data_IF_621450165392
#
_entry.id   IF_621450165392
#
_cell.length_a   1.000
_cell.length_b   1.000
_cell.length_c   1.000
_cell.angle_alpha   90.00
_cell.angle_beta   90.00
_cell.angle_gamma   90.00
#
_symmetry.space_group_name_H-M   'P 1'
#
loop_
_entity.id
_entity.type
_entity.pdbx_description
1 polymer ?
#
# COMPACT_ATOMS: atom_id res chain seq x y z
N UNK A 1 6.05 -84.60 60.62
CA UNK A 1 5.32 -84.36 61.54
C UNK A 1 5.11 -82.80 60.49
N UNK A 2 4.35 -82.91 59.49
CA UNK A 2 4.31 -81.44 58.51
C UNK A 2 3.58 -80.63 59.47
N UNK A 3 4.41 -79.21 59.31
CA UNK A 3 3.05 -77.96 59.34
C UNK A 3 3.25 -77.38 58.22
N UNK A 4 1.25 -77.04 58.21
CA UNK A 4 0.83 -76.42 56.70
C UNK A 4 0.91 -75.02 57.13
N UNK A 5 0.95 -74.30 56.12
CA UNK A 5 0.73 -72.86 55.58
C UNK A 5 -0.79 -71.97 56.13
N UNK A 6 -0.19 -70.69 56.48
CA UNK A 6 -1.28 -69.61 55.79
C UNK A 6 -0.35 -68.23 55.44
N UNK A 7 -1.45 -68.08 53.67
CA UNK A 7 -0.92 -66.61 53.47
C UNK A 7 -2.20 -65.98 54.03
N UNK A 8 -1.64 -64.81 53.95
CA UNK A 8 -2.84 -63.94 54.33
C UNK A 8 -3.21 -63.07 53.19
N UNK A 9 -3.93 -62.63 52.78
CA UNK A 9 -5.22 -62.12 51.64
C UNK A 9 -4.62 -60.67 51.19
N UNK A 10 -5.21 -60.07 50.07
CA UNK A 10 -4.54 -59.75 49.60
C UNK A 10 -5.42 -57.94 49.86
N UNK A 11 -5.68 -56.69 49.97
CA UNK A 11 -6.18 -55.70 50.49
C UNK A 11 -7.12 -55.47 48.82
N UNK A 12 -8.60 -55.22 49.65
CA UNK A 12 -9.35 -54.75 48.06
C UNK A 12 -9.64 -53.82 47.84
N UNK A 13 -9.72 -53.37 46.57
CA UNK A 13 -9.87 -52.19 46.01
C UNK A 13 -11.26 -51.10 46.54
N UNK A 14 -10.97 -49.89 46.50
CA UNK A 14 -11.78 -48.83 46.88
C UNK A 14 -11.39 -47.48 45.50
N UNK A 15 -13.04 -47.60 44.90
CA UNK A 15 -12.53 -46.40 43.60
C UNK A 15 -12.32 -45.45 43.57
N UNK A 16 -11.19 -44.67 43.23
CA UNK A 16 -10.64 -43.15 42.80
C UNK A 16 -11.33 -42.73 42.51
N UNK A 17 -12.06 -41.60 43.44
CA UNK A 17 -12.96 -40.54 43.35
C UNK A 17 -11.82 -39.71 42.32
N UNK A 18 -11.37 -39.53 41.40
CA UNK A 18 -10.74 -38.04 40.62
C UNK A 18 -11.16 -37.87 39.20
N UNK A 19 -12.66 -37.33 39.34
CA UNK A 19 -12.39 -36.58 37.71
C UNK A 19 -12.02 -35.19 38.22
N UNK A 20 -10.65 -35.35 37.79
CA UNK A 20 -9.72 -34.04 37.31
C UNK A 20 -9.97 -33.92 35.92
N UNK A 21 -11.10 -33.29 35.14
CA UNK A 21 -11.02 -32.19 33.85
C UNK A 21 -10.07 -31.25 34.07
N UNK A 22 -8.69 -32.45 33.37
CA UNK A 22 -7.34 -31.39 32.65
C UNK A 22 -7.73 -30.79 32.07
N UNK A 23 -8.06 -29.09 31.78
CA UNK A 23 -7.97 -28.44 31.08
C UNK A 23 -6.44 -28.34 30.53
N UNK A 24 -6.19 -28.85 28.87
CA UNK A 24 -5.53 -28.61 28.37
C UNK A 24 -4.77 -26.97 28.23
N UNK A 25 -3.95 -27.13 28.82
CA UNK A 25 -3.05 -25.82 28.57
C UNK A 25 -2.33 -26.00 27.43
N UNK A 26 -2.85 -25.44 26.48
CA UNK A 26 -1.76 -25.18 25.50
C UNK A 26 -0.84 -24.03 25.53
N UNK A 27 -0.19 -23.91 26.40
CA UNK A 27 0.69 -22.83 26.10
C UNK A 27 2.14 -22.93 24.94
N UNK A 28 1.88 -23.49 23.77
CA UNK A 28 2.84 -23.82 22.89
C UNK A 28 1.97 -22.38 21.94
N UNK A 29 2.93 -22.24 20.78
CA UNK A 29 2.97 -21.30 19.64
C UNK A 29 1.77 -21.82 18.98
N UNK A 30 1.11 -21.03 18.31
CA UNK A 30 -0.35 -21.26 17.61
C UNK A 30 0.17 -21.41 16.17
N UNK A 31 -0.01 -22.27 15.14
CA UNK A 31 0.42 -22.13 13.58
C UNK A 31 -0.19 -21.87 13.26
N UNK A 32 -0.72 -21.14 11.94
CA UNK A 32 -1.72 -20.37 11.36
C UNK A 32 -1.47 -20.66 9.61
N UNK A 33 -2.11 -20.47 8.86
CA UNK A 33 -2.11 -20.41 7.30
C UNK A 33 -3.13 -19.70 7.27
N UNK A 34 -2.47 -18.45 6.33
CA UNK A 34 -3.66 -17.64 5.78
C UNK A 34 -3.36 -17.99 3.95
N UNK A 35 -4.31 -17.71 3.09
CA UNK A 35 -4.21 -18.26 1.97
C UNK A 35 -3.06 -18.80 1.51
N UNK A 36 -2.55 -19.70 1.91
CA UNK A 36 -1.23 -20.54 1.33
C UNK A 36 0.01 -20.22 2.06
N UNK A 37 0.19 -19.33 2.51
CA UNK A 37 1.17 -18.10 3.86
C UNK A 37 0.80 -18.85 5.51
N UNK A 38 2.23 -19.22 5.85
CA UNK A 38 2.07 -20.25 7.51
C UNK A 38 2.88 -18.72 7.96
N UNK A 39 2.40 -18.50 9.41
CA UNK A 39 2.51 -18.04 10.54
C UNK A 39 2.88 -18.10 11.82
N UNK A 40 3.55 -17.71 12.47
CA UNK A 40 3.59 -18.54 13.67
C UNK A 40 3.78 -17.60 14.62
N UNK A 41 2.83 -17.35 15.72
CA UNK A 41 2.49 -16.52 16.85
C UNK A 41 2.01 -17.14 18.50
N UNK A 42 1.90 -16.25 19.21
CA UNK A 42 1.02 -16.68 20.45
C UNK A 42 -0.44 -16.20 20.62
N UNK A 43 -0.78 -16.77 21.72
CA UNK A 43 -1.95 -16.80 22.53
C UNK A 43 -2.48 -15.13 22.55
N UNK A 44 -1.37 -14.72 22.99
CA UNK A 44 -1.79 -13.13 23.46
C UNK A 44 -1.63 -12.50 22.51
N UNK A 45 -0.99 -12.61 21.33
CA UNK A 45 -1.13 -11.93 19.87
C UNK A 45 -2.40 -12.10 19.52
N UNK A 46 -2.76 -13.24 19.60
CA UNK A 46 -4.41 -13.34 18.94
C UNK A 46 -5.53 -12.99 19.65
N UNK A 47 -4.92 -13.02 20.98
CA UNK A 47 -6.47 -12.23 21.80
C UNK A 47 -6.38 -10.61 21.55
N UNK A 48 -5.57 -10.13 21.15
CA UNK A 48 -5.80 -8.66 21.03
C UNK A 48 -5.77 -8.50 19.39
N UNK A 49 -6.36 -9.86 18.90
CA UNK A 49 -6.80 -9.51 17.55
C UNK A 49 -8.64 -10.22 17.50
N UNK A 50 -9.66 -9.24 17.52
CA UNK A 50 -11.08 -10.30 17.56
C UNK A 50 -11.17 -10.92 16.65
N UNK A 51 -11.28 -11.00 15.55
CA UNK A 51 -11.08 -11.94 14.83
C UNK A 51 -10.56 -13.27 14.55
N UNK A 52 -9.45 -13.56 14.88
CA UNK A 52 -8.92 -14.36 14.93
C UNK A 52 -9.04 -15.25 16.44
N UNK A 53 -9.64 -14.63 17.28
CA UNK A 53 -9.98 -15.16 18.64
C UNK A 53 -10.96 -16.24 18.14
N UNK A 54 -12.23 -15.55 17.46
CA UNK A 54 -13.26 -16.22 16.98
C UNK A 54 -12.84 -17.35 15.58
N UNK A 55 -11.97 -16.94 15.45
CA UNK A 55 -12.15 -18.23 14.42
C UNK A 55 -10.98 -19.49 14.66
N UNK A 56 -10.57 -19.13 16.12
CA UNK A 56 -9.42 -19.44 16.57
C UNK A 56 -10.43 -20.66 17.50
N UNK A 57 -11.43 -20.33 17.76
CA UNK A 57 -12.51 -21.36 18.58
C UNK A 57 -13.21 -22.69 18.12
N UNK A 58 -12.49 -22.75 17.05
CA UNK A 58 -12.70 -24.45 16.39
C UNK A 58 -11.19 -24.62 16.76
N UNK A 59 -11.18 -26.06 16.20
CA UNK A 59 -10.18 -26.84 16.21
C UNK A 59 -9.01 -26.69 15.04
N UNK A 60 -7.91 -26.69 14.92
CA UNK A 60 -7.00 -26.49 13.62
C UNK A 60 -6.74 -27.94 12.61
N UNK A 61 -6.40 -27.92 12.01
CA UNK A 61 -6.24 -29.28 11.13
C UNK A 61 -5.64 -29.84 11.67
N UNK A 62 -5.66 -31.56 10.68
CA UNK A 62 -4.63 -32.43 11.48
C UNK A 62 -2.99 -32.41 11.00
N UNK A 63 -3.02 -31.42 10.57
CA UNK A 63 -1.40 -30.71 10.19
C UNK A 63 -1.03 -29.74 11.37
N UNK A 64 -2.19 -29.18 12.32
CA UNK A 64 -1.53 -28.47 13.50
C UNK A 64 -1.94 -27.14 13.18
N UNK A 65 -2.09 -26.96 12.04
CA UNK A 65 -2.78 -25.37 11.15
C UNK A 65 -4.21 -25.05 11.18
N UNK A 66 -4.03 -24.38 12.29
CA UNK A 66 -5.36 -22.54 11.82
C UNK A 66 -5.66 -22.55 10.55
N UNK A 67 -6.32 -23.20 9.46
CA UNK A 67 -6.56 -21.84 8.15
C UNK A 67 -7.76 -21.02 8.19
N UNK A 68 -7.11 -19.93 7.53
CA UNK A 68 -7.56 -18.71 7.51
C UNK A 68 -7.78 -18.20 5.84
N UNK A 69 -9.17 -18.34 5.13
CA UNK A 69 -9.28 -18.08 3.82
C UNK A 69 -9.44 -16.70 3.74
N UNK A 70 -8.02 -15.97 3.72
CA UNK A 70 -7.60 -14.85 3.36
C UNK A 70 -6.30 -14.57 2.51
N UNK A 71 -5.91 -13.13 2.40
CA UNK A 71 -4.68 -12.94 1.57
C UNK A 71 -3.64 -12.76 3.15
N UNK A 72 -2.80 -13.58 2.68
CA UNK A 72 -1.56 -13.96 3.88
C UNK A 72 -0.44 -12.37 3.27
N UNK A 73 -0.17 -12.10 2.23
CA UNK A 73 1.35 -10.81 1.42
C UNK A 73 1.09 -10.05 2.81
N UNK A 74 0.27 -9.50 3.55
CA UNK A 74 0.51 -8.42 4.57
C UNK A 74 0.11 -9.16 5.71
N UNK A 75 -0.06 -10.21 6.08
CA UNK A 75 -0.50 -10.71 7.43
C UNK A 75 0.22 -10.60 8.88
N UNK A 76 2.09 -10.43 8.17
CA UNK A 76 3.31 -10.74 9.09
C UNK A 76 2.55 -8.88 10.19
N UNK A 77 2.36 -7.77 8.81
CA UNK A 77 1.73 -6.50 9.67
C UNK A 77 0.84 -6.71 10.85
N UNK A 78 -0.16 -6.80 10.62
CA UNK A 78 -1.16 -7.33 10.80
C UNK A 78 -0.98 -8.11 12.63
N UNK A 79 0.24 -9.03 12.79
CA UNK A 79 0.68 -9.70 13.53
C UNK A 79 1.50 -8.83 14.51
N UNK A 80 2.10 -7.74 13.54
CA UNK A 80 3.27 -6.76 14.45
C UNK A 80 2.50 -5.94 15.17
N UNK A 81 1.52 -5.37 14.58
CA UNK A 81 0.56 -4.54 14.83
C UNK A 81 -0.13 -4.66 16.18
N UNK A 82 -0.55 -6.26 15.93
CA UNK A 82 -1.21 -6.65 17.26
C UNK A 82 -0.12 -6.95 18.55
N UNK A 83 0.98 -7.25 18.30
CA UNK A 83 1.91 -7.70 19.51
C UNK A 83 2.74 -6.25 19.87
N UNK A 84 2.61 -5.51 19.27
CA UNK A 84 3.38 -3.80 19.52
C UNK A 84 2.39 -2.79 19.89
N UNK A 85 1.15 -2.81 18.98
CA UNK A 85 -0.09 -1.80 18.94
C UNK A 85 0.23 -0.62 18.20
N UNK A 86 -0.55 0.66 18.43
CA UNK A 86 -0.49 1.47 17.14
C UNK A 86 0.74 2.62 17.39
N UNK A 87 0.85 2.63 18.88
CA UNK A 87 1.96 3.64 18.78
C UNK A 87 3.37 3.43 18.17
N UNK A 88 3.62 2.05 17.83
CA UNK A 88 5.05 1.99 17.19
C UNK A 88 5.22 1.11 15.93
N UNK A 89 3.59 1.36 15.31
CA UNK A 89 3.10 1.02 13.79
C UNK A 89 3.67 1.92 12.84
N UNK A 90 4.35 1.38 12.01
CA UNK A 90 4.72 2.25 11.04
C UNK A 90 4.13 1.70 9.31
N UNK A 91 3.05 2.91 9.10
CA UNK A 91 2.14 1.81 8.15
C UNK A 91 3.64 1.85 6.71
N UNK A 92 2.98 0.94 5.64
CA UNK A 92 3.80 0.96 4.39
C UNK A 92 3.62 2.08 3.26
N UNK A 93 4.67 2.65 2.91
CA UNK A 93 4.65 3.27 2.08
C UNK A 93 3.83 3.00 0.65
N UNK A 94 3.52 2.06 0.18
CA UNK A 94 3.40 1.11 -0.98
C UNK A 94 1.80 1.28 -0.34
N UNK A 95 0.95 1.84 -1.69
CA UNK A 95 -0.09 2.43 -1.52
C UNK A 95 -0.71 1.10 -1.80
N UNK A 96 -0.69 0.13 -2.73
CA UNK A 96 -0.76 -1.20 -2.77
C UNK A 96 -1.08 -1.91 -1.34
N UNK A 97 0.03 -1.84 -0.89
CA UNK A 97 0.20 -2.30 0.37
C UNK A 97 -1.04 -1.99 1.24
N UNK A 98 -1.31 -0.50 1.26
CA UNK A 98 -1.56 0.08 2.45
C UNK A 98 -3.42 -0.31 2.19
N UNK A 99 -3.58 -0.41 0.59
CA UNK A 99 -5.14 -0.60 0.38
C UNK A 99 -5.51 -2.67 0.75
N UNK A 100 -4.48 -3.45 0.62
CA UNK A 100 -4.69 -4.82 1.30
C UNK A 100 -4.78 -4.77 2.55
N UNK A 101 -3.79 -4.17 3.03
CA UNK A 101 -3.23 -3.77 4.77
C UNK A 101 -4.89 -3.64 5.29
N UNK A 102 -5.48 -2.80 4.56
CA UNK A 102 -6.56 -1.82 5.51
C UNK A 102 -7.95 -3.07 5.11
N UNK A 103 -8.11 -3.55 3.66
CA UNK A 103 -9.47 -4.64 3.98
C UNK A 103 -9.14 -5.72 4.43
N UNK A 104 -8.09 -5.99 5.00
CA UNK A 104 -7.81 -7.05 6.19
C UNK A 104 -7.22 -6.42 7.45
N UNK A 105 -7.18 -5.81 7.74
CA UNK A 105 -7.70 -5.14 9.14
C UNK A 105 -8.86 -5.38 9.66
N UNK A 106 -9.65 -4.59 8.45
CA UNK A 106 -11.33 -4.10 8.66
C UNK A 106 -12.04 -5.69 8.74
N UNK A 107 -11.12 -6.96 7.94
CA UNK A 107 -11.91 -8.06 8.33
C UNK A 107 -11.59 -8.83 9.71
N UNK A 108 -10.12 -8.26 10.16
CA UNK A 108 -10.14 -8.66 11.55
C UNK A 108 -10.24 -8.00 12.81
N UNK A 109 -11.33 -7.40 12.16
CA UNK A 109 -11.41 -6.57 13.41
C UNK A 109 -10.86 -5.00 13.94
N UNK A 110 -9.43 -5.17 13.51
CA UNK A 110 -8.54 -3.79 13.83
C UNK A 110 -8.90 -2.27 13.67
N UNK A 111 -9.46 -2.08 13.53
CA UNK A 111 -10.04 -0.90 13.08
C UNK A 111 -8.90 0.52 13.26
N UNK A 112 -8.68 0.30 14.27
CA UNK A 112 -6.98 1.33 14.57
C UNK A 112 -6.09 0.71 13.41
N UNK A 113 -5.91 -0.36 13.04
CA UNK A 113 -4.96 -0.21 12.29
C UNK A 113 -5.42 0.13 11.24
N UNK A 114 -7.14 -0.05 10.52
CA UNK A 114 -7.16 0.26 9.43
C UNK A 114 -7.52 1.63 9.08
N UNK A 115 -7.62 2.44 9.99
CA UNK A 115 -7.36 4.00 10.24
C UNK A 115 -5.67 4.03 10.20
N UNK A 116 -4.98 3.72 11.12
CA UNK A 116 -3.61 4.16 10.75
C UNK A 116 -2.89 3.88 9.23
N UNK A 117 -3.61 2.87 8.76
CA UNK A 117 -3.17 3.08 7.12
C UNK A 117 -3.93 3.08 6.58
N UNK A 118 -5.25 4.29 7.01
CA UNK A 118 -5.90 5.50 5.98
C UNK A 118 -5.19 5.99 4.47
N UNK A 119 -5.54 5.94 3.74
CA UNK A 119 -4.97 7.19 2.69
C UNK A 119 -5.05 8.54 3.06
N UNK A 120 -4.16 9.26 4.35
CA UNK A 120 -4.72 10.33 4.38
C UNK A 120 -4.12 11.29 3.18
N UNK A 121 -3.86 11.23 2.08
CA UNK A 121 -3.54 11.77 0.87
C UNK A 121 -5.27 11.86 0.31
N UNK A 122 -5.62 12.62 0.52
CA UNK A 122 -6.63 12.73 -0.47
C UNK A 122 -6.45 13.21 -2.10
N UNK A 123 -5.46 12.94 -2.61
CA UNK A 123 -4.98 13.19 -4.01
C UNK A 123 -5.48 14.72 -4.35
N UNK A 124 -4.95 14.84 -6.03
CA UNK A 124 -5.37 15.76 -6.26
C UNK A 124 -6.51 16.07 -6.71
N UNK A 125 -7.21 17.32 -6.69
CA UNK A 125 -8.72 17.83 -7.04
C UNK A 125 -9.41 16.95 -8.14
N UNK A 126 -10.53 16.60 -8.53
CA UNK A 126 -10.95 16.27 -9.76
C UNK A 126 -11.53 17.61 -9.97
N UNK A 127 -11.16 18.01 -11.60
CA UNK A 127 -11.71 18.95 -12.17
C UNK A 127 -13.05 19.01 -12.65
N UNK A 128 -14.03 20.05 -12.76
CA UNK A 128 -15.36 20.04 -13.11
C UNK A 128 -15.72 19.85 -14.70
N UNK A 129 -15.07 19.36 -14.82
CA UNK A 129 -15.09 19.01 -17.40
C UNK A 129 -14.63 17.88 -16.63
N UNK A 130 -14.30 17.10 -16.01
CA UNK A 130 -13.60 15.62 -15.84
C UNK A 130 -14.41 14.08 -16.70
N UNK A 131 -15.70 14.64 -17.12
CA UNK A 131 -15.93 13.62 -18.09
C UNK A 131 -15.97 13.96 -19.19
N UNK A 132 -15.81 15.22 -19.68
CA UNK A 132 -14.95 16.10 -21.09
C UNK A 132 -13.78 15.30 -21.34
N UNK A 133 -12.90 15.48 -20.14
CA UNK A 133 -11.60 15.34 -20.31
C UNK A 133 -11.40 14.16 -20.22
N UNK A 134 -12.16 12.95 -19.45
CA UNK A 134 -11.66 11.39 -20.04
C UNK A 134 -12.11 10.67 -21.26
N UNK A 135 -13.48 11.53 -22.09
CA UNK A 135 -13.55 11.51 -23.15
C UNK A 135 -12.58 12.00 -24.19
N UNK A 136 -12.34 13.00 -23.99
CA UNK A 136 -11.24 13.77 -24.60
C UNK A 136 -9.91 12.64 -25.12
N UNK A 137 -9.57 12.17 -23.34
CA UNK A 137 -8.08 11.68 -23.76
C UNK A 137 -8.76 10.09 -24.32
N UNK A 138 -9.90 9.66 -24.06
CA UNK A 138 -9.83 7.96 -24.65
C UNK A 138 -10.23 7.91 -25.93
N UNK A 139 -10.72 9.00 -26.48
CA UNK A 139 -10.58 9.67 -27.90
C UNK A 139 -9.61 9.26 -28.98
N UNK A 140 -8.46 9.92 -27.93
CA UNK A 140 -7.06 9.57 -28.80
C UNK A 140 -6.52 8.12 -28.81
N UNK A 141 -7.32 7.21 -28.36
CA UNK A 141 -6.52 6.08 -27.93
C UNK A 141 -5.02 5.81 -28.21
N UNK A 142 -4.89 6.69 -27.11
CA UNK A 142 -3.35 6.80 -27.11
C UNK A 142 -2.56 5.71 -25.55
N UNK A 143 -3.64 5.72 -24.49
CA UNK A 143 -3.04 4.86 -23.41
C UNK A 143 -2.96 3.20 -23.39
N UNK A 144 -1.63 2.84 -23.41
CA UNK A 144 -1.63 1.61 -23.52
C UNK A 144 -1.34 1.41 -24.87
N UNK A 145 -0.67 2.11 -25.69
CA UNK A 145 0.02 1.33 -26.63
C UNK A 145 0.89 1.17 -27.02
N UNK A 146 1.80 1.27 -27.52
CA UNK A 146 3.27 0.51 -27.97
C UNK A 146 4.34 1.37 -26.79
N UNK A 147 4.58 0.78 -26.11
CA UNK A 147 5.67 1.40 -24.83
C UNK A 147 6.68 1.68 -25.99
N UNK A 148 7.76 3.09 -25.81
CA UNK A 148 8.92 3.41 -26.66
C UNK A 148 8.63 3.71 -27.58
N UNK A 149 7.52 4.92 -27.80
CA UNK A 149 7.86 5.94 -29.24
C UNK A 149 8.83 6.92 -30.01
N UNK A 150 9.55 6.64 -30.56
CA UNK A 150 10.74 7.26 -30.26
C UNK A 150 10.55 8.52 -30.19
N UNK A 151 9.85 9.46 -30.39
CA UNK A 151 9.00 10.81 -30.60
C UNK A 151 8.82 11.20 -28.88
N UNK A 152 8.27 10.23 -28.14
CA UNK A 152 7.69 11.03 -26.73
C UNK A 152 9.06 10.32 -26.00
N UNK A 153 10.03 9.65 -26.73
CA UNK A 153 11.46 9.18 -25.41
C UNK A 153 12.16 9.99 -25.95
N UNK A 154 11.98 10.80 -27.37
CA UNK A 154 13.44 12.12 -27.76
C UNK A 154 12.87 12.49 -26.54
N UNK A 155 11.27 13.00 -26.31
CA UNK A 155 11.22 14.55 -25.59
C UNK A 155 11.76 14.55 -24.14
N UNK A 156 11.67 13.27 -23.72
CA UNK A 156 11.34 12.58 -22.03
C UNK A 156 13.26 12.89 -22.28
N UNK A 157 14.05 12.41 -22.75
CA UNK A 157 15.47 11.86 -22.63
C UNK A 157 15.77 13.85 -22.72
N UNK A 158 15.66 14.75 -23.54
CA UNK A 158 16.15 15.92 -24.25
C UNK A 158 16.23 16.67 -22.36
N UNK A 159 14.56 16.47 -22.17
CA UNK A 159 13.89 17.58 -21.32
C UNK A 159 15.25 16.74 -19.65
N UNK A 160 14.90 15.55 -19.55
CA UNK A 160 15.71 14.91 -18.32
C UNK A 160 17.34 15.76 -18.45
N UNK A 161 18.21 15.60 -19.80
CA UNK A 161 19.12 16.14 -19.59
C UNK A 161 19.79 17.44 -19.80
N UNK A 162 18.88 18.28 -20.62
CA UNK A 162 18.74 19.68 -20.37
C UNK A 162 18.22 20.44 -18.87
N UNK A 163 17.48 19.84 -18.30
CA UNK A 163 17.08 20.07 -16.62
C UNK A 163 18.12 19.51 -15.55
N UNK A 164 18.89 18.36 -15.84
CA UNK A 164 19.73 18.17 -15.25
C UNK A 164 18.55 16.86 -14.58
N UNK A 165 18.09 16.59 -14.24
CA UNK A 165 16.82 15.41 -13.33
C UNK A 165 17.03 14.25 -13.82
N UNK A 166 16.58 12.99 -12.77
CA UNK A 166 17.12 12.10 -12.70
C UNK A 166 15.76 11.36 -13.44
N UNK A 167 14.83 11.95 -13.38
CA UNK A 167 13.08 11.65 -13.55
C UNK A 167 12.64 12.86 -14.51
N UNK A 168 12.42 12.21 -15.60
CA UNK A 168 11.14 13.35 -16.65
C UNK A 168 10.12 11.92 -17.55
N UNK A 169 8.68 12.67 -17.54
CA UNK A 169 7.81 11.92 -17.66
C UNK A 169 6.99 12.44 -18.93
N UNK A 170 6.37 12.12 -20.01
CA UNK A 170 5.48 12.15 -20.60
C UNK A 170 4.11 11.52 -19.83
N UNK A 171 3.17 11.93 -18.89
CA UNK A 171 2.22 11.08 -17.86
C UNK A 171 0.96 12.05 -18.80
N UNK A 172 0.46 10.65 -18.57
CA UNK A 172 -1.34 11.47 -19.06
C UNK A 172 -2.38 10.09 -17.44
N UNK A 173 -3.28 11.67 -17.00
CA UNK A 173 -4.30 10.93 -15.98
C UNK A 173 -5.23 10.34 -16.30
N UNK A 174 -5.87 8.85 -16.02
CA UNK A 174 -7.50 8.54 -16.41
C UNK A 174 -8.02 8.49 -14.55
N UNK A 175 -8.84 8.10 -14.71
CA UNK A 175 -9.78 8.25 -13.48
C UNK A 175 -9.28 7.90 -12.10
N UNK A 176 -8.47 6.79 -12.59
CA UNK A 176 -7.90 6.08 -11.06
C UNK A 176 -6.56 5.64 -10.98
N UNK A 177 -5.94 5.83 -12.21
CA UNK A 177 -4.28 5.72 -12.46
C UNK A 177 -3.42 6.92 -12.99
N UNK A 178 -2.52 7.28 -13.60
CA UNK A 178 -1.27 8.12 -14.24
C UNK A 178 -1.00 7.08 -15.25
N UNK A 179 -0.55 6.90 -16.34
CA UNK A 179 -0.20 6.57 -17.08
C UNK A 179 1.37 6.92 -18.21
N UNK A 180 2.08 6.23 -17.87
CA UNK A 180 3.23 6.93 -18.74
C UNK A 180 3.61 6.76 -20.22
N UNK A 181 3.07 7.26 -20.99
CA UNK A 181 3.59 7.12 -22.04
C UNK A 181 4.98 7.09 -22.77
N UNK A 182 5.99 7.75 -22.11
CA UNK A 182 7.31 8.22 -22.00
C UNK A 182 7.58 8.25 -20.34
N UNK A 183 9.13 7.96 -20.21
CA UNK A 183 9.57 7.96 -19.00
C UNK A 183 11.40 7.66 -19.04
N UNK A 184 12.22 8.59 -18.30
CA UNK A 184 13.28 8.12 -17.85
C UNK A 184 12.99 8.48 -16.14
N UNK A 185 14.45 6.98 -15.72
CA UNK A 185 14.57 7.55 -14.60
C UNK A 185 13.62 6.24 -13.48
N UNK A 186 12.57 6.19 -13.96
CA UNK A 186 11.55 5.31 -13.43
C UNK A 186 10.89 3.93 -14.03
N UNK A 187 11.21 3.17 -13.09
CA UNK A 187 10.66 1.79 -13.48
C UNK A 187 8.96 1.33 -13.56
N UNK A 188 8.23 2.29 -12.78
CA UNK A 188 7.05 2.43 -12.85
C UNK A 188 6.50 2.59 -14.49
N UNK A 189 5.69 1.67 -14.80
CA UNK A 189 4.67 2.49 -15.80
C UNK A 189 3.44 3.09 -16.20
N UNK A 190 3.30 2.89 -14.72
CA UNK A 190 1.58 3.75 -13.80
C UNK A 190 1.98 3.86 -12.50
N UNK A 191 1.24 4.92 -11.78
CA UNK A 191 1.11 5.28 -10.32
C UNK A 191 -0.50 5.30 -10.13
N UNK A 192 -1.23 5.46 -9.23
CA UNK A 192 -2.77 6.17 -9.13
C UNK A 192 -2.55 7.41 -8.90
N UNK A 193 -3.85 7.98 -9.76
CA UNK A 193 -4.15 9.50 -9.71
C UNK A 193 -3.28 10.17 -8.46
N UNK A 194 -4.39 9.69 -7.08
CA UNK A 194 -4.37 10.18 -5.97
C UNK A 194 -2.87 10.35 -5.80
N UNK A 195 -1.47 9.79 -5.69
CA UNK A 195 -0.06 10.01 -5.65
C UNK A 195 0.01 10.92 -6.33
N UNK A 196 -0.84 11.14 -7.72
CA UNK A 196 -0.05 11.80 -9.09
C UNK A 196 0.03 13.44 -8.96
N UNK A 197 1.58 13.73 -8.72
CA UNK A 197 1.70 15.60 -8.68
C UNK A 197 0.98 15.66 -10.62
N UNK A 198 1.17 14.87 -11.94
CA UNK A 198 0.12 15.36 -12.41
C UNK A 198 -0.90 15.28 -12.87
N UNK A 199 -1.76 14.96 -12.10
CA UNK A 199 -2.91 15.28 -11.66
C UNK A 199 -3.13 16.99 -11.44
N UNK A 200 -2.15 17.28 -10.51
CA UNK A 200 -2.23 18.21 -9.36
C UNK A 200 -2.06 19.48 -11.18
N UNK A 201 -1.69 19.21 -11.54
CA UNK A 201 -1.90 20.28 -12.62
C UNK A 201 -3.02 20.79 -13.59
N UNK A 202 -4.14 19.76 -13.29
CA UNK A 202 -5.31 20.03 -13.54
C UNK A 202 -6.46 21.56 -13.21
N UNK A 203 -5.86 21.77 -11.59
CA UNK A 203 -6.54 22.95 -11.53
C UNK A 203 -5.70 24.12 -11.32
N UNK A 204 -5.41 25.06 -12.40
CA UNK A 204 -4.82 26.31 -12.43
C UNK A 204 -6.01 26.79 -11.88
N UNK A 205 -4.59 28.33 -11.06
CA UNK A 205 -5.82 29.80 -10.70
C UNK A 205 -6.18 30.56 -11.58
N UNK A 206 -5.95 30.25 -13.22
CA UNK A 206 -6.52 30.80 -14.15
C UNK A 206 -7.10 29.67 -15.29
N UNK A 207 -8.43 29.22 -15.11
CA UNK A 207 -8.49 28.12 -16.67
C UNK A 207 -8.06 28.39 -17.96
N UNK A 208 -7.89 29.56 -18.31
CA UNK A 208 -6.84 30.09 -18.99
C UNK A 208 -5.42 29.62 -19.78
N UNK A 209 -5.00 29.94 -18.69
CA UNK A 209 -3.12 29.91 -18.57
C UNK A 209 -2.96 28.51 -18.51
N UNK A 210 -1.77 28.50 -19.50
CA UNK A 210 -0.74 26.79 -19.63
C UNK A 210 0.09 27.13 -18.29
N UNK A 211 -0.37 27.21 -17.34
CA UNK A 211 0.71 27.93 -16.13
C UNK A 211 1.26 26.48 -15.89
N UNK A 212 3.12 25.80 -15.66
CA UNK A 212 3.27 25.36 -14.94
C UNK A 212 3.05 24.76 -13.51
N UNK A 213 2.86 23.72 -13.45
CA UNK A 213 3.06 24.11 -12.03
C UNK A 213 4.34 23.29 -11.40
N UNK A 214 5.25 24.60 -10.48
CA UNK A 214 6.31 24.20 -9.41
C UNK A 214 6.41 23.53 -8.15
N UNK A 215 6.57 22.69 -7.51
CA UNK A 215 6.85 22.55 -6.35
C UNK A 215 8.56 22.67 -6.30
N UNK A 216 8.84 23.13 -5.11
CA UNK A 216 10.43 23.57 -5.24
C UNK A 216 11.01 22.15 -4.16
N UNK A 217 10.12 22.40 -3.30
CA UNK A 217 10.36 21.30 -2.31
C UNK A 217 9.25 20.56 -1.42
N UNK A 218 9.15 19.16 -2.39
CA UNK A 218 7.77 18.44 -1.88
C UNK A 218 7.78 17.91 -0.64
N UNK A 219 8.31 18.00 0.27
CA UNK A 219 8.13 17.86 1.89
C UNK A 219 7.87 18.98 2.61
N UNK A 220 8.27 19.99 2.23
CA UNK A 220 7.34 21.38 3.11
C UNK A 220 6.52 21.98 1.90
N UNK A 221 6.35 21.45 1.09
CA UNK A 221 4.39 21.66 0.29
C UNK A 221 3.47 21.24 0.81
N UNK A 222 2.47 21.91 1.57
CA UNK A 222 1.52 21.28 2.21
C UNK A 222 0.40 20.52 1.47
N UNK A 223 0.26 20.47 -0.03
CA UNK A 223 -0.19 20.04 -0.70
C UNK A 223 0.27 18.57 -1.33
N UNK A 224 2.08 17.88 -0.78
CA UNK A 224 2.31 17.32 -1.02
C UNK A 224 3.33 16.18 0.02
N UNK A 225 3.29 17.13 1.14
CA UNK A 225 4.18 16.31 2.27
C UNK A 225 3.90 15.44 2.73
N UNK A 226 2.43 14.78 2.61
CA UNK A 226 2.08 13.96 3.23
C UNK A 226 1.81 12.52 1.38
N UNK A 227 2.31 13.07 0.48
CA UNK A 227 2.07 12.50 -0.68
C UNK A 227 2.99 11.25 -0.57
N UNK A 228 2.29 9.82 -1.15
CA UNK A 228 3.29 8.45 -0.97
C UNK A 228 4.55 8.38 -1.96
N UNK A 229 4.73 8.75 -2.60
CA UNK A 229 5.94 9.09 -3.85
C UNK A 229 6.76 10.32 -3.07
N UNK A 230 6.56 11.13 -2.13
CA UNK A 230 6.91 11.84 -0.99
C UNK A 230 7.65 11.38 -0.42
N UNK A 231 7.10 10.33 0.50
CA UNK A 231 7.65 9.64 1.90
C UNK A 231 7.92 8.36 1.08
N UNK A 232 7.51 7.60 0.41
CA UNK A 232 7.97 6.31 -0.26
C UNK A 232 9.16 6.61 -1.55
N UNK A 233 9.61 5.82 -2.14
CA UNK A 233 9.88 5.58 -3.28
C UNK A 233 8.90 6.24 -4.09
N UNK A 234 9.39 7.08 -5.04
CA UNK A 234 10.80 7.54 -5.62
C UNK A 234 11.55 8.49 -4.80
N UNK A 235 10.74 8.80 -3.50
CA UNK A 235 11.51 9.96 -2.39
C UNK A 235 11.35 11.20 -3.39
N UNK A 236 10.26 11.99 -4.17
CA UNK A 236 10.50 13.00 -4.98
C UNK A 236 10.34 14.19 -4.09
N UNK A 237 12.09 14.93 -3.78
CA UNK A 237 12.05 16.09 -3.68
C UNK A 237 11.68 17.26 -4.32
N UNK A 238 11.87 17.23 -5.61
CA UNK A 238 11.32 18.07 -6.92
C UNK A 238 10.38 17.74 -7.78
N UNK A 239 9.49 18.92 -8.55
CA UNK A 239 8.57 18.80 -9.25
C UNK A 239 8.47 19.48 -9.99
N UNK A 240 8.32 20.08 -11.16
CA UNK A 240 7.68 20.66 -12.08
C UNK A 240 7.60 20.26 -13.31
N UNK A 241 6.12 20.55 -13.74
CA UNK A 241 5.33 19.71 -14.38
C UNK A 241 4.49 21.11 -15.68
N UNK A 242 4.29 20.85 -16.90
CA UNK A 242 4.06 21.81 -17.48
C UNK A 242 2.44 20.73 -18.57
N UNK A 243 1.22 21.55 -18.34
CA UNK A 243 0.01 20.61 -18.57
C UNK A 243 -0.02 20.41 -20.36
N UNK A 244 -0.19 18.92 -20.51
CA UNK A 244 -0.45 18.19 -21.95
C UNK A 244 -2.02 18.77 -22.38
N UNK A 245 -2.40 20.15 -23.15
CA UNK A 245 -3.54 20.69 -23.03
C UNK A 245 -4.30 20.13 -24.25
N UNK A 246 -4.81 20.18 -24.72
CA UNK A 246 -6.25 19.98 -25.91
C UNK A 246 -6.31 21.05 -26.20
N UNK A 247 -6.27 21.41 -27.88
CA UNK A 247 -7.74 22.18 -28.75
C UNK A 247 -9.05 22.93 -27.53
N UNK A 248 -9.86 21.94 -27.10
CA UNK A 248 -10.71 21.97 -26.35
C UNK A 248 -10.92 22.53 -25.09
N UNK A 249 -9.63 22.69 -24.51
CA UNK A 249 -9.24 23.11 -23.31
C UNK A 249 -9.08 21.78 -22.23
N UNK A 250 -9.01 20.69 -22.93
CA UNK A 250 -8.87 19.72 -21.71
C UNK A 250 -7.23 19.79 -21.45
N UNK A 251 -7.26 19.13 -19.72
CA UNK A 251 -5.85 18.68 -19.76
C UNK A 251 -5.68 17.46 -19.20
N UNK A 252 -4.99 16.82 -20.13
CA UNK A 252 -4.85 15.31 -20.23
C UNK A 252 -4.15 14.41 -18.96
N UNK A 253 -2.73 15.37 -18.81
CA UNK A 253 -1.70 15.06 -18.01
C UNK A 253 -0.55 16.09 -17.65
N UNK A 254 1.02 15.68 -17.52
CA UNK A 254 1.72 16.85 -18.12
C UNK A 254 3.09 16.13 -18.60
N UNK A 255 3.83 16.94 -19.45
CA UNK A 255 5.57 17.07 -19.09
C UNK A 255 6.06 17.63 -17.96
N UNK A 256 6.57 16.71 -17.15
CA UNK A 256 7.39 16.30 -15.85
C UNK A 256 8.92 16.36 -15.58
N UNK A 257 9.43 17.45 -15.06
CA UNK A 257 10.55 17.18 -14.50
C UNK A 257 10.75 16.56 -13.01
N UNK A 258 11.33 15.97 -12.62
CA UNK A 258 11.13 15.03 -11.15
C UNK A 258 12.45 14.96 -10.47
N UNK A 259 13.43 15.78 -9.41
CA UNK A 259 13.85 15.12 -8.24
C UNK A 259 13.47 14.60 -7.60
N UNK A 260 14.93 13.81 -6.80
CA UNK A 260 14.69 13.02 -5.85
C UNK A 260 14.90 14.55 -4.31
N UNK A 261 16.01 15.26 -4.60
CA UNK A 261 16.12 16.58 -3.56
C UNK A 261 15.45 17.66 -3.91
N UNK A 262 14.69 19.09 -2.88
CA UNK A 262 14.72 20.16 -3.79
C UNK A 262 15.16 20.96 -4.58
N UNK A 263 14.91 21.63 -5.12
CA UNK A 263 15.48 22.49 -6.25
C UNK A 263 14.46 23.49 -6.62
N UNK A 264 15.18 24.96 -7.05
CA UNK A 264 14.49 25.85 -7.87
C UNK A 264 14.60 25.55 -9.55
N UNK A 265 13.85 26.12 -10.22
CA UNK A 265 13.75 26.17 -11.99
C UNK A 265 13.71 27.03 -12.09
N UNK A 266 15.34 27.70 -13.10
CA UNK A 266 15.45 29.18 -13.60
C UNK A 266 14.32 29.70 -14.94
N UNK A 267 13.91 30.78 -15.03
CA UNK A 267 13.29 30.82 -16.40
C UNK A 267 13.56 30.39 -17.40
N UNK A 268 14.94 30.14 -17.75
CA UNK A 268 15.14 29.42 -19.40
C UNK A 268 14.90 28.01 -18.91
N UNK A 269 15.06 27.17 -18.19
CA UNK A 269 14.91 26.29 -17.63
C UNK A 269 13.36 25.71 -18.21
N UNK A 270 12.08 26.66 -17.59
CA UNK A 270 10.95 26.56 -17.46
C UNK A 270 10.52 27.11 -18.59
N UNK A 271 11.12 27.31 -19.50
CA UNK A 271 10.67 27.53 -21.40
C UNK A 271 11.28 26.55 -21.83
N UNK A 272 12.29 25.59 -21.42
CA UNK A 272 12.57 24.13 -21.94
C UNK A 272 11.55 23.74 -21.77
N UNK A 273 10.98 23.45 -20.69
CA UNK A 273 9.61 22.51 -20.36
C UNK A 273 8.54 23.04 -20.94
#
# INVERSE_FOLDING_TARGET
GARRAHAAPPPADMPCSECFGGKVSHTGPIKLNVGGQTFTTSRQTVQKCPKLNELLAQKPGADGFYFIDRDGRYFAEILTFCRDGPDLFVPPTDETARRILKHEAAFFGLLDLADAVKDTYTGAKIPANEAKRLATLDGLNILHTNEHEHHYDSITQLVAAVLDVPICLVSLVHTDHQWFKSRVGLEANQTSRNSSFCAMTFMPEDPKAAQMLVIEDAKSDGRTASNPLVLGEPHIGFYAGCPIVTADGSRLGALCAIDHVPRSISSAQAQVL
#
